data_IF_641887489696
#
_entry.id   IF_641887489696
#
_cell.length_a   1.000
_cell.length_b   1.000
_cell.length_c   1.000
_cell.angle_alpha   90.00
_cell.angle_beta   90.00
_cell.angle_gamma   90.00
#
_symmetry.space_group_name_H-M   'P 1'
#
loop_
_entity.id
_entity.type
_entity.pdbx_description
1 polymer ?
#
# COMPACT_ATOMS: atom_id res chain seq x y z
N UNK A 1 45.85 30.58 -35.45
CA UNK A 1 44.22 30.06 -34.50
C UNK A 1 44.25 29.41 -33.19
N UNK A 2 44.41 30.61 -32.06
CA UNK A 2 44.14 30.31 -30.54
C UNK A 2 43.11 29.11 -30.37
N UNK A 3 43.55 27.93 -29.53
CA UNK A 3 42.46 27.13 -29.14
C UNK A 3 42.37 27.55 -28.04
N UNK A 4 40.97 27.81 -27.45
CA UNK A 4 40.63 28.37 -25.93
C UNK A 4 40.10 26.73 -25.55
N UNK A 5 41.05 26.51 -24.73
CA UNK A 5 41.16 25.75 -23.57
C UNK A 5 40.72 26.53 -22.42
N UNK A 6 39.17 25.89 -22.21
CA UNK A 6 38.43 26.50 -21.39
C UNK A 6 39.22 26.21 -19.69
N UNK A 7 39.25 27.27 -18.64
CA UNK A 7 40.05 27.33 -17.53
C UNK A 7 39.46 26.55 -16.42
N UNK A 8 40.29 25.21 -15.81
CA UNK A 8 39.53 24.35 -14.98
C UNK A 8 38.61 24.59 -13.58
N UNK A 9 38.64 26.18 -13.19
CA UNK A 9 37.70 26.37 -12.39
C UNK A 9 35.92 27.02 -12.97
N UNK A 10 35.84 27.01 -14.12
CA UNK A 10 34.49 26.86 -14.48
C UNK A 10 34.12 25.81 -14.99
N UNK A 11 34.84 24.59 -14.65
CA UNK A 11 33.89 22.98 -14.97
C UNK A 11 34.00 22.36 -13.13
N UNK A 12 35.12 23.22 -12.54
CA UNK A 12 34.27 22.69 -11.18
C UNK A 12 33.13 23.56 -10.66
N UNK A 13 32.60 24.81 -10.92
CA UNK A 13 32.00 25.50 -10.49
C UNK A 13 30.61 24.80 -11.21
N UNK A 14 30.34 24.51 -12.15
CA UNK A 14 29.45 23.85 -13.28
C UNK A 14 29.25 22.27 -12.47
N UNK A 15 30.18 21.65 -12.05
CA UNK A 15 29.77 20.51 -11.52
C UNK A 15 29.18 20.42 -10.33
N UNK A 16 29.72 21.10 -9.13
CA UNK A 16 28.79 21.67 -7.99
C UNK A 16 27.59 21.74 -8.69
N UNK A 17 27.37 22.80 -9.32
CA UNK A 17 26.13 23.26 -9.55
C UNK A 17 24.92 22.10 -10.11
N UNK A 18 25.40 21.54 -10.55
CA UNK A 18 24.69 20.15 -11.47
C UNK A 18 24.37 19.16 -10.10
N UNK A 19 25.72 18.72 -9.15
CA UNK A 19 25.25 17.80 -8.42
C UNK A 19 24.47 18.19 -7.32
N UNK A 20 24.26 19.98 -6.97
CA UNK A 20 23.18 20.52 -6.25
C UNK A 20 21.97 20.39 -6.41
N UNK A 21 21.85 20.94 -7.81
CA UNK A 21 20.59 20.23 -8.43
C UNK A 21 19.96 19.05 -8.28
N UNK A 22 20.95 17.94 -8.68
CA UNK A 22 20.17 16.62 -8.75
C UNK A 22 20.01 15.83 -7.54
N UNK A 23 20.43 16.68 -6.18
CA UNK A 23 20.54 16.05 -5.18
C UNK A 23 19.64 16.75 -4.01
N UNK A 24 18.98 18.12 -5.01
CA UNK A 24 17.97 18.81 -4.39
C UNK A 24 16.24 17.59 -5.00
N UNK A 25 16.67 17.75 -5.96
CA UNK A 25 15.34 17.31 -7.18
C UNK A 25 14.92 15.68 -6.32
N UNK A 26 16.33 15.08 -6.33
CA UNK A 26 16.15 13.66 -5.43
C UNK A 26 15.41 13.61 -4.29
N UNK A 27 15.91 15.21 -3.34
CA UNK A 27 15.11 14.76 -2.24
C UNK A 27 13.98 15.50 -2.29
N UNK A 28 13.49 16.56 -3.01
CA UNK A 28 12.27 16.90 -3.15
C UNK A 28 11.11 15.70 -3.75
N UNK A 29 11.82 14.86 -4.51
CA UNK A 29 10.86 13.85 -5.12
C UNK A 29 10.24 13.21 -4.08
N UNK A 30 11.28 12.91 -3.25
CA UNK A 30 11.26 12.18 -1.87
C UNK A 30 9.96 12.70 -0.83
N UNK A 31 9.85 13.94 -0.74
CA UNK A 31 8.84 15.08 0.05
C UNK A 31 7.95 14.96 -0.55
N UNK A 32 7.77 14.92 -2.17
CA UNK A 32 6.23 15.25 -2.31
C UNK A 32 6.02 13.77 -2.89
N UNK A 33 6.64 12.49 -2.25
CA UNK A 33 6.35 11.20 -2.84
C UNK A 33 4.46 11.21 -2.30
N UNK A 34 3.83 10.25 -2.45
CA UNK A 34 2.51 10.66 -1.56
C UNK A 34 2.71 9.21 -1.07
N UNK A 35 1.75 9.30 0.10
CA UNK A 35 2.36 8.24 1.39
C UNK A 35 1.20 7.04 0.69
N UNK A 36 2.49 6.14 0.40
CA UNK A 36 1.60 4.84 0.13
C UNK A 36 0.79 4.23 1.69
N UNK A 37 -0.40 4.35 1.89
CA UNK A 37 -1.16 3.71 3.36
C UNK A 37 -1.63 2.62 2.62
N UNK A 38 -1.26 1.53 3.13
CA UNK A 38 -2.23 0.27 3.39
C UNK A 38 -3.06 0.50 3.92
N UNK A 39 -4.29 0.74 3.17
CA UNK A 39 -5.92 0.91 4.26
C UNK A 39 -6.06 -0.84 4.50
N UNK A 40 -6.58 -1.02 5.51
CA UNK A 40 -7.13 -2.47 5.64
C UNK A 40 -5.82 -3.23 6.44
N UNK A 41 -5.00 -2.91 6.72
CA UNK A 41 -3.96 -3.32 7.50
C UNK A 41 -4.42 -4.23 8.63
N UNK A 42 -3.77 -5.92 8.43
CA UNK A 42 -4.10 -6.27 9.64
C UNK A 42 -5.88 -7.18 9.67
N UNK A 43 -6.55 -6.19 8.97
CA UNK A 43 -8.14 -6.91 8.77
C UNK A 43 -8.18 -7.98 8.50
N UNK A 44 -9.75 -9.00 8.88
CA UNK A 44 -9.87 -9.90 9.12
C UNK A 44 -11.55 -9.96 8.89
N UNK A 45 -11.33 -11.17 7.63
CA UNK A 45 -13.34 -11.87 7.82
C UNK A 45 -13.52 -13.02 8.53
N UNK A 46 -14.33 -12.82 8.97
CA UNK A 46 -14.73 -14.18 10.30
C UNK A 46 -15.60 -14.62 9.59
N UNK A 47 -15.59 -16.14 9.66
CA UNK A 47 -17.16 -17.03 9.83
C UNK A 47 -17.98 -16.89 10.93
N UNK A 48 -18.77 -16.97 11.09
CA UNK A 48 -19.89 -16.98 12.40
C UNK A 48 -21.05 -17.83 12.11
N UNK A 49 -21.32 -18.95 13.39
CA UNK A 49 -22.69 -19.76 12.73
C UNK A 49 -23.33 -19.00 12.90
N UNK A 50 -25.10 -18.71 12.74
CA UNK A 50 -26.07 -18.30 13.09
C UNK A 50 -26.47 -18.27 14.74
N UNK A 51 -26.85 -18.05 15.50
CA UNK A 51 -26.78 -17.52 16.89
C UNK A 51 -25.34 -17.59 18.25
N UNK A 52 -24.30 -17.51 17.42
CA UNK A 52 -22.79 -16.55 18.13
C UNK A 52 -23.15 -15.29 18.63
N UNK A 53 -22.81 -15.27 19.49
CA UNK A 53 -23.20 -13.61 19.70
C UNK A 53 -21.91 -12.51 18.85
N UNK A 54 -21.98 -11.42 18.79
CA UNK A 54 -21.18 -10.78 17.94
C UNK A 54 -19.97 -10.01 19.01
N UNK A 55 -18.47 -9.96 18.27
CA UNK A 55 -17.58 -9.46 18.60
C UNK A 55 -16.89 -10.81 19.34
N UNK A 56 -17.14 -12.02 19.23
CA UNK A 56 -16.38 -13.25 19.68
C UNK A 56 -15.22 -13.60 19.03
N UNK A 57 -13.33 -13.80 19.41
CA UNK A 57 -13.05 -14.03 18.31
C UNK A 57 -12.88 -15.56 17.02
N UNK A 58 -14.28 -16.05 17.15
CA UNK A 58 -14.13 -17.39 17.14
C UNK A 58 -14.56 -17.91 15.51
N UNK A 59 -13.75 -18.13 14.96
CA UNK A 59 -14.17 -18.62 12.93
C UNK A 59 -14.93 -19.89 12.79
N UNK A 60 -15.78 -19.98 12.39
CA UNK A 60 -16.44 -21.62 11.84
C UNK A 60 -16.35 -21.80 10.74
N UNK A 61 -15.46 -22.31 10.14
CA UNK A 61 -15.51 -22.26 8.44
C UNK A 61 -16.57 -23.08 8.12
N UNK A 62 -17.24 -23.94 8.64
CA UNK A 62 -17.79 -25.18 8.07
C UNK A 62 -19.16 -25.54 8.81
N UNK A 63 -20.10 -24.42 8.19
CA UNK A 63 -21.54 -24.12 8.38
C UNK A 63 -22.68 -24.00 7.27
N UNK A 64 -23.51 -24.35 7.36
CA UNK A 64 -24.72 -23.65 6.16
C UNK A 64 -25.12 -22.40 6.63
N UNK A 65 -26.08 -22.02 7.55
CA UNK A 65 -26.07 -20.75 8.17
C UNK A 65 -24.58 -19.77 8.80
N UNK A 66 -24.87 -18.78 8.02
CA UNK A 66 -23.63 -17.88 8.39
C UNK A 66 -23.88 -16.44 8.53
N UNK A 67 -23.30 -15.65 9.34
CA UNK A 67 -22.54 -14.27 8.84
C UNK A 67 -21.34 -14.00 8.89
N UNK A 68 -20.95 -12.72 8.34
CA UNK A 68 -19.78 -12.62 7.86
C UNK A 68 -19.28 -11.20 8.95
N UNK A 69 -18.48 -11.44 9.71
CA UNK A 69 -17.75 -10.27 10.71
C UNK A 69 -16.42 -10.02 10.43
N UNK A 70 -16.60 -8.60 10.24
CA UNK A 70 -15.04 -8.11 9.53
C UNK A 70 -14.90 -7.09 10.91
N UNK A 71 -13.37 -7.77 11.09
CA UNK A 71 -12.56 -7.08 12.14
C UNK A 71 -11.11 -6.31 12.03
N UNK A 72 -10.87 -5.13 12.62
CA UNK A 72 -9.00 -4.86 12.58
C UNK A 72 -8.90 -4.51 10.79
N UNK A 73 -10.17 -3.47 10.44
CA UNK A 73 -9.56 -3.02 8.87
C UNK A 73 -9.22 -1.51 9.10
N UNK A 74 -8.58 -1.25 10.32
CA UNK A 74 -8.70 -0.21 10.56
C UNK A 74 -9.46 1.38 9.79
N UNK A 75 -8.65 2.31 8.81
CA UNK A 75 -9.82 3.40 8.39
C UNK A 75 -10.42 2.73 7.20
N UNK A 76 -10.67 1.19 6.80
CA UNK A 76 -10.73 0.98 5.69
C UNK A 76 -12.61 0.03 6.34
N UNK A 77 -13.37 1.08 5.77
CA UNK A 77 -14.61 0.73 5.97
C UNK A 77 -15.62 0.17 5.39
N UNK A 78 -15.36 -0.21 4.14
CA UNK A 78 -15.97 -1.38 2.94
C UNK A 78 -14.66 -2.37 2.41
N UNK A 79 -14.74 -3.41 2.45
CA UNK A 79 -14.22 -4.28 1.40
C UNK A 79 -15.07 -5.21 0.84
N UNK A 80 -14.52 -5.51 -0.59
CA UNK A 80 -15.38 -6.12 -1.87
C UNK A 80 -14.80 -7.96 -1.51
N UNK A 81 -15.67 -8.63 -1.05
CA UNK A 81 -15.72 -10.18 -0.78
C UNK A 81 -16.16 -11.10 -1.83
N UNK A 82 -15.89 -12.34 -2.07
CA UNK A 82 -16.25 -13.18 -2.45
C UNK A 82 -16.88 -14.76 -1.84
N UNK A 83 -17.77 -15.04 -2.06
CA UNK A 83 -18.03 -16.52 -1.21
C UNK A 83 -18.06 -17.65 -2.48
N UNK A 84 -17.36 -18.70 -2.75
CA UNK A 84 -17.40 -19.77 -3.39
C UNK A 84 -17.99 -21.19 -2.82
N UNK A 85 -18.82 -22.04 -3.40
CA UNK A 85 -18.76 -23.04 -2.64
C UNK A 85 -18.11 -24.02 -2.74
N UNK A 86 -18.23 -24.90 -1.94
CA UNK A 86 -17.18 -26.12 -2.02
C UNK A 86 -17.67 -27.33 -2.01
N UNK A 87 -18.27 -28.21 -2.33
CA UNK A 87 -17.81 -28.39 -3.93
C UNK A 87 -18.65 -27.25 -4.87
N UNK A 88 -18.46 -26.93 -6.03
CA UNK A 88 -19.47 -26.35 -6.74
C UNK A 88 -20.81 -26.54 -6.68
N UNK A 89 -21.16 -25.64 -6.85
CA UNK A 89 -22.92 -26.09 -7.12
C UNK A 89 -23.50 -26.49 -8.58
N UNK A 90 -24.43 -27.49 -8.64
CA UNK A 90 -24.85 -28.02 -9.61
C UNK A 90 -24.86 -27.18 -10.86
N UNK A 91 -24.27 -26.57 -12.47
CA UNK A 91 -24.85 -25.91 -13.46
C UNK A 91 -26.48 -26.32 -13.32
#
# INVERSE_FOLDING_TARGET
>A
MPTLTLPRTFRVRAGATVVLTALAAAGASWVAAPTASAAGENGDIRIHRVGVPFGVSKDDPRVCKFYLDAVNFDALTTIAYTITPQPPLPT
#
